data_IF_039018094764
#
_entry.id   IF_039018094764
#
_cell.length_a   1.000
_cell.length_b   1.000
_cell.length_c   1.000
_cell.angle_alpha   90.00
_cell.angle_beta   90.00
_cell.angle_gamma   90.00
#
_symmetry.space_group_name_H-M   'P 1'
#
loop_
_entity.id
_entity.type
_entity.pdbx_description
1 polymer ?
#
# COMPACT_ATOMS: atom_id res chain seq x y z
N UNK A 1 -10.42 2.69 2.94
CA UNK A 1 -11.19 1.73 2.64
C UNK A 1 -10.02 0.94 1.47
N UNK A 2 -11.01 -0.72 0.95
CA UNK A 2 -9.86 -1.45 0.62
C UNK A 2 -10.42 -1.63 -0.63
N UNK A 3 -9.90 -2.14 -1.55
CA UNK A 3 -10.41 -2.57 -3.20
C UNK A 3 -11.34 -4.07 -3.28
N UNK A 4 -11.11 -4.69 -1.82
CA UNK A 4 -11.94 -5.65 -1.43
C UNK A 4 -13.36 -5.66 -1.15
N UNK A 5 -13.74 -4.04 -0.82
CA UNK A 5 -15.12 -3.80 0.07
C UNK A 5 -15.94 -3.31 -1.09
N UNK A 6 -15.66 -2.57 -2.34
CA UNK A 6 -16.47 -2.91 -3.08
C UNK A 6 -16.44 -4.01 -4.01
N UNK A 7 -15.73 -4.66 -3.94
CA UNK A 7 -15.95 -6.28 -4.85
C UNK A 7 -16.51 -6.93 -4.17
N UNK A 8 -16.88 -7.11 -3.00
CA UNK A 8 -18.29 -7.94 -2.16
C UNK A 8 -20.03 -8.03 -2.86
N UNK A 9 -20.40 -6.92 -3.37
CA UNK A 9 -21.24 -6.49 -4.27
C UNK A 9 -21.84 -5.79 -4.67
N UNK A 10 -22.50 -5.31 -5.30
CA UNK A 10 -23.22 -3.80 -6.52
C UNK A 10 -23.22 -3.09 -4.86
N UNK A 11 -24.49 -3.20 -4.09
CA UNK A 11 -24.76 -2.70 -3.11
C UNK A 11 -24.00 -2.44 -2.22
N UNK A 12 -23.06 -3.16 -2.03
CA UNK A 12 -21.47 -2.18 -1.19
C UNK A 12 -21.28 -1.59 -1.94
N UNK A 13 -20.47 -1.67 -3.02
CA UNK A 13 -20.40 -0.35 -3.91
C UNK A 13 -20.76 0.66 -3.87
N UNK A 14 -22.00 0.75 -3.88
CA UNK A 14 -22.96 2.04 -3.86
C UNK A 14 -22.81 2.28 -2.55
N UNK A 15 -22.35 1.99 -1.45
CA UNK A 15 -22.38 1.91 -0.42
C UNK A 15 -21.03 2.82 -0.20
N UNK A 16 -20.12 2.32 -0.51
CA UNK A 16 -18.80 3.03 -0.58
C UNK A 16 -18.91 3.98 -1.30
N UNK A 17 -19.23 4.50 -2.72
CA UNK A 17 -19.22 5.46 -3.21
C UNK A 17 -20.04 6.31 -2.84
N UNK A 18 -21.08 6.25 -2.06
CA UNK A 18 -22.01 7.29 -0.87
C UNK A 18 -21.29 7.71 0.16
N UNK A 19 -20.56 7.03 0.99
CA UNK A 19 -19.37 7.19 2.48
C UNK A 19 -18.28 7.81 1.90
N UNK A 20 -17.83 7.71 0.59
CA UNK A 20 -16.63 8.57 -0.18
C UNK A 20 -17.26 10.19 -0.78
N UNK A 21 -18.37 10.07 -0.99
CA UNK A 21 -19.18 11.59 -1.46
C UNK A 21 -19.00 12.23 -0.60
N UNK A 22 -19.42 11.56 0.88
CA UNK A 22 -19.43 12.39 1.85
C UNK A 22 -18.40 12.94 2.21
N UNK A 23 -17.11 12.14 2.66
CA UNK A 23 -15.73 12.55 2.88
C UNK A 23 -15.30 14.08 2.03
N UNK A 24 -15.95 13.52 0.84
CA UNK A 24 -15.30 14.76 -0.02
C UNK A 24 -15.91 16.09 0.32
N UNK A 25 -17.26 15.60 0.47
CA UNK A 25 -18.09 16.64 0.79
C UNK A 25 -17.86 17.62 2.49
N UNK A 26 -17.03 16.92 3.15
CA UNK A 26 -16.66 17.38 4.64
C UNK A 26 -15.73 17.59 4.79
N UNK A 27 -14.76 17.51 3.93
CA UNK A 27 -13.19 17.40 4.05
C UNK A 27 -12.22 16.58 5.00
N UNK A 28 -13.15 15.41 4.80
CA UNK A 28 -12.02 14.05 5.26
C UNK A 28 -11.61 13.22 4.08
N UNK A 29 -10.00 13.21 5.04
CA UNK A 29 -9.08 12.37 3.73
C UNK A 29 -9.53 11.30 3.46
N UNK A 30 -9.77 11.08 2.38
CA UNK A 30 -9.74 9.57 2.33
C UNK A 30 -8.47 8.67 1.54
N UNK A 31 -7.98 7.41 2.19
CA UNK A 31 -7.31 6.47 2.16
C UNK A 31 -7.68 5.34 1.34
N UNK A 32 -6.79 4.92 0.00
CA UNK A 32 -7.38 3.71 -0.63
C UNK A 32 -6.08 2.87 -0.47
N UNK A 33 -6.32 1.39 0.17
CA UNK A 33 -5.72 0.23 -0.50
C UNK A 33 -5.91 -0.45 -1.65
N UNK A 34 -5.30 -0.16 -2.66
CA UNK A 34 -6.05 -1.05 -3.89
C UNK A 34 -6.55 -2.37 -3.71
N UNK A 35 -5.80 -3.05 -3.30
CA UNK A 35 -5.67 -4.70 -2.76
C UNK A 35 -6.37 -5.77 -3.88
N UNK A 36 -6.01 -5.47 -4.73
CA UNK A 36 -6.96 -6.38 -6.09
C UNK A 36 -7.02 -8.17 -5.17
N UNK A 37 -8.10 -8.65 -5.78
CA UNK A 37 -8.82 -9.84 -5.46
C UNK A 37 -9.38 -10.58 -6.43
N UNK A 38 -8.61 -11.19 -7.64
CA UNK A 38 -8.83 -11.86 -8.86
C UNK A 38 -10.37 -13.21 -8.54
N UNK A 39 -10.08 -13.55 -6.94
CA UNK A 39 -11.43 -14.65 -6.82
C UNK A 39 -12.30 -13.85 -6.58
N UNK A 40 -12.58 -12.35 -5.99
CA UNK A 40 -14.02 -11.78 -6.16
C UNK A 40 -14.75 -10.96 -7.36
N UNK A 41 -13.55 -10.28 -8.18
CA UNK A 41 -13.85 -10.33 -9.51
C UNK A 41 -12.71 -9.90 -10.69
N UNK A 42 -13.16 -9.58 -12.22
CA UNK A 42 -11.98 -9.40 -13.10
C UNK A 42 -11.64 -8.19 -12.84
N UNK A 43 -10.28 -8.42 -14.13
CA UNK A 43 -9.46 -7.12 -13.68
C UNK A 43 -10.49 -5.55 -14.91
N UNK A 44 -11.55 -5.96 -15.46
CA UNK A 44 -12.13 -5.36 -16.30
C UNK A 44 -13.15 -4.81 -15.52
N UNK A 45 -13.28 -5.39 -14.66
CA UNK A 45 -14.81 -4.95 -13.35
C UNK A 45 -13.67 -4.32 -12.22
N UNK A 46 -12.35 -4.72 -11.74
CA UNK A 46 -11.67 -4.25 -10.71
C UNK A 46 -11.62 -2.23 -11.54
N UNK A 47 -11.22 -2.31 -12.58
CA UNK A 47 -11.07 -1.34 -12.98
C UNK A 47 -11.81 -0.25 -13.44
N UNK A 48 -13.21 -0.32 -13.89
CA UNK A 48 -14.29 0.62 -14.22
C UNK A 48 -14.68 0.77 -12.52
N UNK A 49 -14.75 -0.17 -11.62
CA UNK A 49 -15.22 0.58 -10.22
C UNK A 49 -14.12 1.29 -9.42
N UNK A 50 -12.56 1.07 -10.03
CA UNK A 50 -11.84 1.41 -8.77
C UNK A 50 -11.29 2.78 -9.13
N UNK A 51 -10.89 2.74 -10.68
CA UNK A 51 -10.93 3.95 -11.56
C UNK A 51 -12.31 5.42 -10.90
N UNK A 52 -13.00 5.14 -11.26
CA UNK A 52 -13.88 5.70 -10.91
C UNK A 52 -14.10 6.21 -9.06
N UNK A 53 -13.70 5.31 -8.47
CA UNK A 53 -13.58 5.84 -6.81
C UNK A 53 -12.65 6.70 -6.78
N UNK A 54 -11.36 6.85 -7.46
CA UNK A 54 -10.41 7.01 -7.20
C UNK A 54 -10.28 8.61 -7.33
N UNK A 55 -11.52 9.03 -8.10
CA UNK A 55 -11.73 10.65 -7.83
C UNK A 55 -11.89 11.15 -6.51
N UNK A 56 -12.34 10.50 -5.22
CA UNK A 56 -12.60 10.65 -3.89
C UNK A 56 -11.28 10.61 -3.14
N UNK A 57 -10.24 9.60 -3.61
CA UNK A 57 -8.71 9.28 -2.83
C UNK A 57 -7.91 10.83 -2.79
N UNK A 58 -7.39 10.60 -1.73
CA UNK A 58 -6.18 11.75 -1.35
C UNK A 58 -5.04 10.49 -1.29
N UNK A 59 -4.78 9.69 -1.04
CA UNK A 59 -3.85 8.85 -0.20
C UNK A 59 -4.15 7.08 -1.01
N UNK A 60 -3.04 6.67 -2.39
CA UNK A 60 -3.41 5.55 -2.43
C UNK A 60 -2.17 4.94 -2.27
N UNK A 61 -2.36 3.78 -1.89
CA UNK A 61 -1.39 2.23 -0.94
C UNK A 61 -1.63 1.47 -2.45
N UNK A 62 -0.53 1.10 -3.33
CA UNK A 62 -0.82 0.67 -4.30
C UNK A 62 0.25 -0.65 -4.51
N UNK A 63 0.37 -1.90 -4.33
CA UNK A 63 1.61 -3.18 -4.58
C UNK A 63 1.24 -3.80 -6.10
N UNK A 64 2.24 -4.22 -6.09
CA UNK A 64 2.55 -5.01 -7.36
C UNK A 64 1.41 -5.31 -7.93
N UNK A 65 0.86 -5.68 -8.49
CA UNK A 65 -0.32 -6.37 -9.29
C UNK A 65 -1.35 -5.71 -9.29
N UNK A 66 -1.52 -4.67 -8.36
CA UNK A 66 -2.57 -3.56 -8.30
C UNK A 66 -2.79 -2.31 -8.98
N UNK A 67 -1.46 -1.82 -9.04
CA UNK A 67 -1.44 -1.01 -10.19
C UNK A 67 -2.35 -1.02 -11.48
N UNK A 68 -1.87 -1.97 -12.58
CA UNK A 68 -2.67 -2.58 -13.35
C UNK A 68 -3.72 -3.35 -13.29
N UNK A 69 -4.46 -4.22 -12.46
CA UNK A 69 -5.70 -5.22 -11.97
C UNK A 69 -6.34 -4.12 -11.73
N UNK A 70 -5.96 -3.00 -11.03
CA UNK A 70 -7.19 -2.19 -10.83
C UNK A 70 -7.12 -0.63 -11.42
N UNK A 71 -5.91 0.30 -12.04
CA UNK A 71 -6.14 1.21 -12.56
C UNK A 71 -6.02 1.07 -14.03
N UNK A 72 -4.99 -0.29 -14.57
CA UNK A 72 -4.79 -0.11 -16.04
C UNK A 72 -3.46 0.33 -15.76
N UNK A 73 -2.60 0.88 -15.03
CA UNK A 73 -0.97 1.35 -14.83
C UNK A 73 -0.47 0.53 -14.61
N UNK A 74 0.88 0.20 -15.58
CA UNK A 74 1.69 -0.62 -15.36
C UNK A 74 2.75 -0.25 -14.73
N UNK A 75 3.41 -1.18 -13.26
CA UNK A 75 4.19 -0.55 -12.83
C UNK A 75 5.18 -1.85 -12.48
N UNK A 76 4.68 -2.89 -12.50
CA UNK A 76 5.46 -4.16 -12.59
C UNK A 76 5.21 -5.21 -13.38
N UNK A 77 6.11 -5.98 -13.29
CA UNK A 77 6.24 -7.28 -14.24
C UNK A 77 5.75 -8.50 -14.26
N UNK A 78 5.22 -8.52 -12.86
CA UNK A 78 5.11 -9.83 -12.27
C UNK A 78 5.93 -10.79 -11.39
N UNK A 79 7.22 -10.38 -11.87
CA UNK A 79 8.88 -11.38 -11.23
C UNK A 79 8.80 -10.69 -10.04
N UNK A 80 8.22 -11.41 -8.67
CA UNK A 80 8.68 -11.16 -7.44
C UNK A 80 9.50 -11.14 -6.70
N UNK A 81 10.53 -11.85 -7.55
CA UNK A 81 12.20 -12.07 -7.60
C UNK A 81 12.63 -10.96 -7.19
N UNK A 82 12.28 -9.51 -7.91
CA UNK A 82 13.08 -8.36 -8.68
C UNK A 82 12.15 -7.40 -8.07
N UNK A 83 11.15 -7.32 -7.58
CA UNK A 83 10.73 -6.00 -7.23
C UNK A 83 10.72 -4.55 -6.89
N UNK A 84 12.03 -4.81 -5.91
CA UNK A 84 12.78 -4.12 -5.56
C UNK A 84 13.41 -3.46 -6.88
N UNK A 85 14.32 -4.36 -7.92
CA UNK A 85 15.13 -4.14 -8.88
C UNK A 85 14.34 -3.10 -9.49
N UNK A 86 13.08 -3.09 -9.69
CA UNK A 86 12.41 -2.60 -10.31
C UNK A 86 11.37 -0.90 -9.96
N UNK A 87 12.09 -0.64 -8.80
CA UNK A 87 11.52 0.52 -8.41
C UNK A 87 11.81 1.64 -9.13
N UNK A 88 12.15 1.98 -10.36
CA UNK A 88 11.68 3.26 -11.20
C UNK A 88 10.40 2.56 -12.00
N UNK A 89 10.10 1.72 -12.17
CA UNK A 89 8.96 1.48 -13.30
C UNK A 89 7.73 1.65 -11.99
N UNK A 90 8.12 1.09 -10.96
CA UNK A 90 7.26 1.82 -9.34
C UNK A 90 6.97 3.07 -9.44
N UNK A 91 8.14 3.93 -9.73
CA UNK A 91 7.80 5.54 -9.26
C UNK A 91 7.49 5.84 -10.88
N UNK A 92 7.54 5.11 -11.76
CA UNK A 92 6.93 5.89 -12.99
C UNK A 92 5.19 5.41 -12.72
N UNK A 93 4.86 4.50 -12.56
CA UNK A 93 3.61 3.82 -11.93
C UNK A 93 2.84 4.91 -10.47
N UNK A 94 3.31 5.07 -9.95
CA UNK A 94 2.83 6.18 -8.91
C UNK A 94 2.74 7.62 -9.22
N UNK A 95 3.46 7.86 -10.72
CA UNK A 95 3.57 9.31 -11.19
C UNK A 95 2.33 9.74 -11.97
N UNK A 96 2.13 8.25 -12.40
CA UNK A 96 1.25 7.96 -13.43
C UNK A 96 -0.14 8.11 -12.96
N UNK A 97 -0.41 7.50 -11.45
CA UNK A 97 -1.56 7.41 -10.53
C UNK A 97 -1.69 9.41 -10.43
N UNK A 98 -0.79 9.86 -9.99
CA UNK A 98 -0.93 11.42 -9.48
C UNK A 98 -1.42 12.55 -10.81
N UNK A 99 -1.07 11.69 -11.95
CA UNK A 99 -1.17 12.08 -13.25
C UNK A 99 -2.73 11.87 -13.46
N UNK A 100 -3.29 10.81 -13.52
CA UNK A 100 -4.83 10.47 -14.01
C UNK A 100 -5.52 11.02 -13.05
N UNK A 101 -5.26 11.00 -11.74
CA UNK A 101 -6.15 11.64 -10.50
C UNK A 101 -5.68 12.42 -9.72
N UNK A 102 -5.87 14.01 -9.86
CA UNK A 102 -4.60 14.54 -9.68
C UNK A 102 -5.65 15.28 -8.27
N UNK A 103 -6.66 14.60 -7.88
CA UNK A 103 -7.13 14.82 -6.21
C UNK A 103 -6.21 13.71 -5.62
N UNK A 104 -5.35 12.82 -5.90
CA UNK A 104 -4.79 12.12 -5.13
C UNK A 104 -3.03 12.53 -4.80
N UNK A 105 -3.15 13.10 -3.26
CA UNK A 105 -1.94 13.60 -3.15
C UNK A 105 -0.48 12.82 -2.88
N UNK A 106 -0.30 11.59 -2.48
CA UNK A 106 0.64 10.63 -2.62
C UNK A 106 0.02 9.39 -2.59
N UNK A 107 1.06 8.38 -2.78
CA UNK A 107 0.77 7.22 -2.97
C UNK A 107 2.41 6.42 -2.63
N UNK A 108 2.00 5.24 -1.79
CA UNK A 108 2.67 4.43 -1.06
C UNK A 108 2.75 3.13 -1.80
N UNK A 109 3.99 2.20 -1.71
CA UNK A 109 4.52 0.95 -2.06
C UNK A 109 5.07 0.41 -0.72
N UNK A 110 4.67 -0.91 -0.91
CA UNK A 110 5.88 -2.63 -0.62
C UNK A 110 6.48 -2.88 -1.59
N UNK A 111 7.56 -3.07 -1.79
CA UNK A 111 8.48 -3.80 -2.88
C UNK A 111 9.08 -4.58 -2.39
N UNK A 112 9.00 -6.07 -2.89
CA UNK A 112 10.24 -7.20 -2.30
C UNK A 112 10.90 -8.06 -3.71
N UNK A 113 11.91 -8.42 -2.63
CA UNK A 113 12.49 -9.70 -3.75
C UNK A 113 12.74 -11.01 -3.25
N UNK A 114 11.61 -11.61 -3.23
CA UNK A 114 11.81 -13.23 -2.82
C UNK A 114 12.89 -14.06 -3.22
N UNK A 115 13.38 -14.80 -2.57
CA UNK A 115 14.47 -15.75 -2.77
C UNK A 115 13.89 -16.95 -2.67
N UNK A 116 12.65 -17.09 -1.93
CA UNK A 116 12.04 -18.17 -1.47
C UNK A 116 10.70 -18.11 -1.21
N UNK A 117 10.02 -19.27 -0.77
CA UNK A 117 8.52 -18.73 0.05
C UNK A 117 8.67 -18.00 0.96
N UNK A 118 9.94 -18.56 2.16
CA UNK A 118 10.19 -17.77 3.69
C UNK A 118 11.31 -16.84 3.47
N UNK A 119 11.93 -16.31 2.57
CA UNK A 119 12.93 -15.49 2.30
C UNK A 119 12.70 -14.46 1.33
N UNK A 120 12.74 -13.17 1.88
CA UNK A 120 13.33 -12.51 1.06
C UNK A 120 13.48 -10.66 1.54
N UNK A 121 13.48 -9.70 0.51
CA UNK A 121 13.97 -8.22 1.02
C UNK A 121 13.01 -7.83 0.53
N UNK A 122 12.46 -6.31 1.93
CA UNK A 122 11.18 -5.49 1.89
C UNK A 122 11.76 -4.67 2.06
N UNK A 123 10.93 -3.55 1.23
CA UNK A 123 11.17 -1.57 1.23
C UNK A 123 9.92 -1.07 1.04
N UNK A 124 9.80 -0.57 1.17
CA UNK A 124 8.70 0.76 1.83
C UNK A 124 8.60 1.86 0.56
N UNK A 125 8.28 2.32 -0.39
CA UNK A 125 8.43 3.76 -1.51
C UNK A 125 7.29 4.71 -1.43
N UNK A 126 7.39 6.24 -0.82
CA UNK A 126 6.49 7.02 -0.99
C UNK A 126 6.43 8.13 -1.43
N UNK A 127 5.57 8.41 -1.67
CA UNK A 127 5.56 9.71 -2.93
C UNK A 127 5.08 10.50 -2.11
N UNK A 128 5.20 11.91 -2.55
CA UNK A 128 4.48 13.18 -1.74
C UNK A 128 5.14 14.36 -2.22
N UNK A 129 4.44 15.15 -2.36
CA UNK A 129 4.70 16.99 -2.53
C UNK A 129 5.63 16.81 -3.96
N UNK A 130 5.81 15.96 -4.49
CA UNK A 130 6.82 15.80 -6.23
C UNK A 130 7.94 15.40 -5.62
N UNK A 131 8.55 14.27 -4.37
CA UNK A 131 9.43 14.15 -4.04
C UNK A 131 9.26 12.39 -3.20
N UNK A 132 10.22 11.46 -3.78
CA UNK A 132 10.23 10.15 -3.87
C UNK A 132 11.04 9.91 -1.81
N UNK A 133 10.52 9.25 -1.23
CA UNK A 133 10.94 8.60 0.15
C UNK A 133 10.92 7.05 0.21
N UNK A 134 12.09 6.72 0.26
CA UNK A 134 12.65 5.50 -0.02
C UNK A 134 13.19 4.79 1.83
N UNK A 135 12.56 3.85 2.42
CA UNK A 135 13.19 2.80 3.88
C UNK A 135 14.02 2.32 2.99
N UNK A 136 14.87 1.90 3.91
CA UNK A 136 15.83 0.95 4.51
C UNK A 136 15.29 -0.37 3.80
N UNK A 137 16.50 -1.38 3.21
CA UNK A 137 15.83 -2.90 2.63
C UNK A 137 16.01 -3.48 4.20
N UNK A 138 15.06 -4.25 4.56
CA UNK A 138 14.86 -5.45 5.53
C UNK A 138 15.11 -6.95 4.95
N UNK A 139 15.98 -7.51 5.31
CA UNK A 139 16.21 -8.97 4.57
C UNK A 139 15.32 -9.59 6.16
N UNK A 140 14.43 -10.35 6.02
CA UNK A 140 13.44 -11.01 6.47
C UNK A 140 12.86 -12.46 6.17
N UNK A 141 12.78 -13.34 7.27
CA UNK A 141 13.04 -14.81 7.13
C UNK A 141 11.05 -14.97 7.81
N UNK A 142 10.14 -15.12 6.47
CA UNK A 142 9.33 -15.30 7.04
C UNK A 142 8.13 -16.33 7.54
N UNK A 143 7.77 -16.21 9.01
CA UNK A 143 6.68 -16.72 9.78
C UNK A 143 5.42 -17.50 8.60
N UNK A 144 4.81 -16.25 8.49
CA UNK A 144 3.86 -16.15 7.72
C UNK A 144 3.75 -14.37 7.48
N UNK A 145 2.85 -14.49 6.06
CA UNK A 145 2.67 -13.23 5.14
C UNK A 145 1.44 -12.69 5.23
N UNK A 146 0.74 -13.25 5.63
CA UNK A 146 -0.70 -12.84 5.73
C UNK A 146 -0.92 -11.59 6.76
N UNK A 147 -1.47 -10.73 6.20
CA UNK A 147 -1.66 -9.45 7.07
C UNK A 147 -0.95 -8.25 7.06
N UNK A 148 0.49 -8.47 6.55
CA UNK A 148 1.87 -7.69 6.36
C UNK A 148 1.17 -6.42 5.27
N UNK A 149 0.74 -6.42 4.15
CA UNK A 149 0.25 -5.46 3.72
C UNK A 149 -0.66 -4.63 4.61
N UNK A 150 -1.53 -5.40 5.29
CA UNK A 150 -2.37 -4.56 6.27
C UNK A 150 -1.78 -3.65 7.21
N UNK A 151 -0.80 -4.22 7.87
CA UNK A 151 0.21 -3.83 9.34
C UNK A 151 1.34 -2.48 8.39
N UNK A 152 1.51 -2.58 7.49
CA UNK A 152 1.95 -1.44 6.73
C UNK A 152 1.21 -0.35 6.35
N UNK A 153 -0.29 -0.57 5.88
CA UNK A 153 -1.25 0.39 5.71
C UNK A 153 -1.08 1.30 6.72
N UNK A 154 -1.96 0.39 8.35
CA UNK A 154 -2.17 0.42 9.13
C UNK A 154 -1.08 1.82 9.80
N UNK A 155 0.21 1.19 9.78
CA UNK A 155 1.35 2.22 9.90
C UNK A 155 1.40 3.38 9.47
N UNK A 156 1.21 3.05 8.24
CA UNK A 156 1.03 4.39 6.91
C UNK A 156 0.34 5.44 7.98
N UNK A 157 -0.69 5.07 7.58
CA UNK A 157 -1.97 6.29 8.71
C UNK A 157 -1.72 6.42 9.83
N UNK A 158 -1.25 5.52 11.02
CA UNK A 158 -0.78 6.02 11.73
C UNK A 158 0.30 7.25 12.11
N UNK A 159 1.23 6.97 10.63
CA UNK A 159 2.37 7.83 10.72
C UNK A 159 1.78 9.64 10.58
N UNK A 160 0.50 9.54 8.99
CA UNK A 160 0.04 10.28 8.70
C UNK A 160 -0.57 10.93 9.82
N UNK A 161 -1.37 10.19 10.84
CA UNK A 161 -2.63 10.88 11.68
C UNK A 161 -1.35 11.61 13.11
N UNK A 162 -0.25 11.10 12.86
CA UNK A 162 0.72 11.52 14.11
C UNK A 162 2.01 12.64 13.46
N UNK A 163 1.34 13.01 12.64
CA UNK A 163 2.34 14.53 11.29
C UNK A 163 3.63 13.78 11.24
N UNK A 164 4.19 12.48 11.15
CA UNK A 164 5.30 11.76 10.83
C UNK A 164 6.08 13.07 9.63
N UNK A 165 7.14 13.10 9.60
CA UNK A 165 7.69 13.25 7.87
C UNK A 165 7.73 12.08 7.34
N UNK A 166 7.63 12.29 6.20
CA UNK A 166 7.50 11.50 5.11
C UNK A 166 8.19 10.41 5.33
N UNK A 167 9.66 10.82 5.69
CA UNK A 167 11.01 9.79 5.78
C UNK A 167 10.03 8.47 6.51
N UNK A 168 10.37 9.35 8.18
CA UNK A 168 9.81 8.72 9.17
C UNK A 168 8.32 8.09 8.88
N UNK A 169 7.70 8.19 8.30
CA UNK A 169 6.46 7.65 7.72
C UNK A 169 6.22 6.56 7.14
N UNK A 170 7.21 6.22 5.86
CA UNK A 170 7.65 5.13 5.21
C UNK A 170 8.58 3.95 5.75
N UNK A 171 9.66 4.35 7.06
CA UNK A 171 10.53 3.97 7.30
C UNK A 171 9.38 3.08 8.76
N UNK A 172 8.89 3.88 9.41
CA UNK A 172 8.00 3.21 10.59
C UNK A 172 6.81 2.54 9.99
N UNK A 173 6.17 2.69 8.45
CA UNK A 173 4.64 1.58 8.06
C UNK A 173 6.09 0.16 7.34
N UNK A 174 7.19 0.58 6.99
CA UNK A 174 7.66 -0.96 6.31
C UNK A 174 8.01 -2.06 8.02
N UNK A 175 8.49 -0.65 8.61
CA UNK A 175 8.95 -1.66 9.91
C UNK A 175 7.97 -2.37 11.07
N UNK A 176 6.88 -2.13 10.74
CA UNK A 176 5.49 -2.53 11.34
C UNK A 176 5.75 -3.40 10.47
N UNK A 177 5.39 -3.42 9.16
CA UNK A 177 5.31 -5.10 8.06
C UNK A 177 6.48 -6.29 8.39
N UNK A 178 7.47 -5.64 8.42
CA UNK A 178 8.40 -6.37 8.82
C UNK A 178 8.64 -7.28 9.97
N UNK A 179 7.71 -6.81 11.06
CA UNK A 179 7.64 -7.68 12.09
C UNK A 179 6.06 -8.42 12.16
N UNK A 180 5.39 -7.69 11.39
CA UNK A 180 4.02 -9.03 11.09
C UNK A 180 4.49 -10.30 10.58
N UNK A 181 5.57 -10.43 9.99
CA UNK A 181 6.20 -11.39 9.02
C UNK A 181 6.60 -12.43 9.81
N UNK A 182 6.79 -11.49 11.08
CA UNK A 182 7.55 -13.11 12.01
C UNK A 182 6.25 -13.48 13.26
N UNK A 183 4.85 -13.08 12.53
CA UNK A 183 4.07 -13.10 13.88
C UNK A 183 3.30 -14.17 12.71
N UNK A 184 2.83 -15.02 13.60
CA UNK A 184 1.71 -16.11 12.92
C UNK A 184 -0.06 -15.66 13.05
N UNK A 185 -0.88 -15.58 12.24
CA UNK A 185 -2.24 -15.04 12.20
C UNK A 185 -2.13 -13.96 11.62
N UNK A 186 -3.61 -13.35 11.33
CA UNK A 186 -3.54 -11.67 10.49
C UNK A 186 -3.12 -10.83 11.79
N UNK A 187 -3.68 -10.74 12.79
CA UNK A 187 -3.50 -9.90 14.01
C UNK A 187 -1.88 -9.32 13.96
N UNK A 188 -1.68 -8.28 13.94
CA UNK A 188 0.14 -7.50 13.82
C UNK A 188 -0.30 -6.88 15.74
N UNK A 189 0.55 -7.75 16.59
CA UNK A 189 0.35 -7.41 18.21
C UNK A 189 0.97 -7.22 18.59
N UNK A 190 1.66 -6.11 17.71
CA UNK A 190 3.19 -5.23 18.16
C UNK A 190 2.66 -3.64 18.84
N UNK A 191 3.80 -2.90 19.97
CA UNK A 191 3.40 -1.70 19.97
C UNK A 191 4.09 -1.04 19.03
N UNK A 192 4.30 0.15 19.31
CA UNK A 192 4.66 1.43 18.46
C UNK A 192 5.96 1.64 18.89
N UNK A 193 6.70 1.02 20.13
CA UNK A 193 7.85 1.10 20.85
C UNK A 193 8.70 -0.21 20.10
N UNK A 194 8.09 -1.26 19.50
CA UNK A 194 8.44 -2.59 19.17
C UNK A 194 8.64 -1.92 17.70
N UNK A 195 7.76 -2.11 16.74
CA UNK A 195 8.24 -0.79 15.79
C UNK A 195 9.12 -0.33 15.49
N UNK A 196 9.27 0.80 16.64
CA UNK A 196 10.84 2.21 16.62
C UNK A 196 12.12 1.47 17.04
N UNK A 197 12.08 0.54 17.65
CA UNK A 197 12.98 -0.64 18.14
C UNK A 197 13.54 -1.10 16.20
N UNK A 198 12.87 -1.56 15.81
CA UNK A 198 13.23 -2.01 14.10
C UNK A 198 13.51 -1.36 13.64
N UNK A 199 12.75 0.29 13.17
CA UNK A 199 13.02 1.54 12.49
C UNK A 199 14.36 2.03 12.98
N UNK A 200 14.87 2.01 14.19
CA UNK A 200 16.21 2.66 14.57
C UNK A 200 17.33 1.25 14.98
N UNK A 201 16.93 -0.14 14.12
CA UNK A 201 18.30 -0.62 14.35
C UNK A 201 18.75 -0.77 13.46
N UNK A 202 20.34 -0.87 13.06
CA UNK A 202 21.19 -0.32 12.41
C UNK A 202 21.36 -1.74 11.33
N UNK A 203 20.81 -2.15 10.38
CA UNK A 203 21.40 -3.62 8.92
C UNK A 203 22.62 -3.83 9.75
N UNK A 204 22.25 -4.68 10.22
CA UNK A 204 23.72 -5.21 10.95
C UNK A 204 24.17 -6.33 9.70
#
# INVERSE_FOLDING_TARGET
FSGVTPAVSKYVEDTVRSALKYCKENDIQVICDLNYRGKMWSKEQAQVVMRDLMQYVDVCIANDEDFEATLGIHAFDGNLSTGIDQIDTYKEGMLEITRQFPNVKSVTSVLRNMHTVEEGDWMGIYYVDGKFYQSPIHRVHSLEAVGAGDAYGAAFVHGLINGFDPQKTVDFAISASVLKLMIQHDFNVVTQEDVFKIMNSKNT
#
